data_IF_048060395765
#
_entry.id   IF_048060395765
#
_cell.length_a   1.000
_cell.length_b   1.000
_cell.length_c   1.000
_cell.angle_alpha   90.00
_cell.angle_beta   90.00
_cell.angle_gamma   90.00
#
_symmetry.space_group_name_H-M   'P 1'
#
loop_
_entity.id
_entity.type
_entity.pdbx_description
1 polymer ?
#
# COMPACT_ATOMS: atom_id res chain seq x y z
N UNK A 1 15.21 0.26 -1.57
CA UNK A 1 13.95 0.86 -1.36
C UNK A 1 14.05 1.59 -0.07
N UNK A 2 13.91 2.45 -0.08
CA UNK A 2 13.37 3.35 1.79
C UNK A 2 11.84 4.01 1.88
N UNK A 3 11.13 3.32 3.28
CA UNK A 3 9.95 3.85 3.03
C UNK A 3 10.23 5.84 3.82
N UNK A 4 8.89 5.93 4.12
CA UNK A 4 8.93 7.43 4.52
C UNK A 4 9.82 8.38 6.14
N UNK A 5 10.03 7.30 6.41
CA UNK A 5 11.39 7.33 7.37
C UNK A 5 12.57 6.97 7.49
N UNK A 6 13.17 6.65 5.65
CA UNK A 6 14.19 6.39 5.67
C UNK A 6 14.45 4.92 5.84
N UNK A 7 13.37 3.83 6.60
CA UNK A 7 13.81 2.39 6.81
C UNK A 7 14.03 1.78 5.58
N UNK A 8 14.78 0.81 5.21
CA UNK A 8 14.53 -0.28 3.84
C UNK A 8 13.49 -1.19 3.80
N UNK A 9 12.98 -0.99 2.61
CA UNK A 9 11.95 -1.26 2.50
C UNK A 9 12.37 -3.06 1.37
N UNK A 10 11.74 -4.26 2.36
CA UNK A 10 12.26 -5.33 1.97
C UNK A 10 10.61 -6.56 2.07
N UNK A 11 11.43 -7.15 0.31
CA UNK A 11 10.13 -8.03 -0.02
C UNK A 11 9.58 -9.24 1.56
N UNK A 12 8.61 -9.04 1.43
CA UNK A 12 7.74 -9.68 2.34
C UNK A 12 7.81 -9.30 3.85
N UNK A 13 8.24 -7.86 3.98
CA UNK A 13 8.06 -7.03 5.37
C UNK A 13 6.03 -6.49 5.25
N UNK A 14 6.01 -6.41 6.73
CA UNK A 14 4.94 -5.88 6.99
C UNK A 14 5.24 -4.31 7.17
N UNK A 15 4.30 -3.41 6.09
CA UNK A 15 4.46 -1.76 6.25
C UNK A 15 2.87 -1.83 6.28
N UNK A 16 2.78 -0.12 6.82
CA UNK A 16 1.44 0.70 6.70
C UNK A 16 1.05 1.35 5.59
N UNK A 17 0.43 1.65 4.64
CA UNK A 17 0.31 2.79 4.28
C UNK A 17 -0.28 3.77 4.83
N UNK A 18 0.74 4.91 4.84
CA UNK A 18 0.46 6.21 5.83
C UNK A 18 -0.36 6.91 5.08
N UNK A 19 -0.81 7.41 3.56
CA UNK A 19 -1.35 8.21 3.02
C UNK A 19 -1.69 7.34 1.97
N UNK A 20 -3.06 7.32 0.90
CA UNK A 20 -3.24 7.54 -0.25
C UNK A 20 -3.49 8.30 -1.31
N UNK A 21 -2.55 8.54 -2.10
CA UNK A 21 -2.68 9.68 -2.96
C UNK A 21 -4.07 9.92 -4.05
N UNK A 22 -4.69 10.70 -4.06
CA UNK A 22 -5.91 10.65 -4.87
C UNK A 22 -4.98 9.97 -6.48
N UNK A 23 -4.39 10.57 -7.01
CA UNK A 23 -3.95 9.68 -8.13
C UNK A 23 -4.28 7.94 -8.36
N UNK A 24 -3.80 7.65 -6.77
CA UNK A 24 -3.64 5.94 -6.43
C UNK A 24 -5.75 5.64 -6.62
N UNK A 25 -6.97 6.26 -6.17
CA UNK A 25 -7.79 6.59 -6.21
C UNK A 25 -9.09 6.71 -7.36
N UNK A 26 -8.47 7.29 -8.26
CA UNK A 26 -8.87 7.97 -9.44
C UNK A 26 -8.91 6.73 -10.37
N UNK A 27 -10.13 6.75 -10.75
CA UNK A 27 -10.65 5.70 -12.05
C UNK A 27 -10.33 4.09 -11.54
N UNK A 28 -10.03 4.22 -10.00
CA UNK A 28 -10.79 2.87 -9.49
C UNK A 28 -12.22 2.81 -9.08
N UNK A 29 -13.02 1.48 -9.27
CA UNK A 29 -14.54 1.12 -8.08
C UNK A 29 -14.13 1.57 -7.20
N UNK A 30 -15.54 1.73 -6.97
CA UNK A 30 -15.89 2.81 -5.40
C UNK A 30 -15.43 1.50 -4.21
N UNK A 31 -15.56 0.05 -4.58
CA UNK A 31 -15.48 -0.72 -3.59
C UNK A 31 -14.05 -0.64 -3.02
N UNK A 32 -13.18 -0.47 -4.24
CA UNK A 32 -11.43 -0.57 -4.45
C UNK A 32 -10.84 0.71 -3.69
N UNK A 33 -11.74 1.61 -3.90
CA UNK A 33 -11.64 3.17 -2.84
C UNK A 33 -11.96 2.62 -1.96
N UNK A 34 -12.75 2.30 -1.34
CA UNK A 34 -13.51 2.19 -0.30
C UNK A 34 -12.04 1.51 0.70
N UNK A 35 -11.77 0.00 0.18
CA UNK A 35 -11.06 -0.98 0.60
C UNK A 35 -9.73 -0.16 0.53
N UNK A 36 -8.78 0.72 0.04
CA UNK A 36 -7.88 1.36 0.31
C UNK A 36 -7.85 2.61 1.11
N UNK A 37 -9.17 3.39 1.26
CA UNK A 37 -9.13 4.61 1.74
C UNK A 37 -9.11 3.87 3.91
N UNK A 38 -9.91 2.76 3.70
CA UNK A 38 -9.86 1.83 4.96
C UNK A 38 -8.85 1.30 5.66
N UNK A 39 -7.89 0.97 4.57
CA UNK A 39 -7.08 0.37 5.22
C UNK A 39 -5.57 0.94 5.11
N UNK A 40 -5.89 2.31 5.05
CA UNK A 40 -4.72 3.70 5.30
C UNK A 40 -4.97 3.64 6.77
N UNK A 41 -3.45 3.91 6.94
CA UNK A 41 -3.51 3.62 8.42
C UNK A 41 -3.91 2.55 9.54
N UNK A 42 -5.24 1.68 9.13
CA UNK A 42 -5.55 0.65 9.86
C UNK A 42 -4.72 -0.40 9.86
N UNK A 43 -4.53 -0.96 9.09
CA UNK A 43 -3.56 -2.36 9.06
C UNK A 43 -2.47 -2.16 8.07
N UNK A 44 -1.70 -3.30 8.78
CA UNK A 44 -1.05 -4.01 8.32
C UNK A 44 -0.75 -4.81 6.96
N UNK A 45 -0.06 -4.54 5.78
CA UNK A 45 -0.07 -4.72 4.61
C UNK A 45 1.31 -5.43 4.31
N UNK A 46 1.22 -6.11 3.39
CA UNK A 46 2.50 -7.59 2.70
C UNK A 46 3.27 -6.37 1.90
N UNK A 47 4.62 -6.30 2.09
CA UNK A 47 5.16 -5.50 1.12
C UNK A 47 5.53 -6.87 -0.06
N UNK A 48 4.90 -6.80 -1.51
CA UNK A 48 5.25 -8.29 -2.37
C UNK A 48 6.19 -8.31 -3.38
N UNK A 49 6.94 -6.52 -3.47
CA UNK A 49 7.58 -6.28 -4.32
C UNK A 49 7.63 -5.19 -4.96
N UNK A 50 8.11 -4.44 -5.75
CA UNK A 50 8.41 -3.32 -6.84
C UNK A 50 7.96 -3.15 -8.20
N UNK A 51 7.89 -2.59 -8.76
CA UNK A 51 8.20 -2.50 -10.20
C UNK A 51 8.79 -1.54 -11.10
N UNK A 52 9.34 -1.82 -12.28
CA UNK A 52 10.10 -0.94 -12.44
C UNK A 52 10.15 0.89 -12.98
N UNK A 53 9.21 1.29 -12.18
CA UNK A 53 9.11 2.02 -11.70
C UNK A 53 9.64 2.94 -9.99
N UNK A 54 9.68 2.41 -9.94
CA UNK A 54 10.05 2.29 -8.21
C UNK A 54 9.23 2.58 -7.20
N UNK A 55 8.03 2.11 -7.73
CA UNK A 55 6.37 1.98 -6.55
C UNK A 55 6.40 0.80 -6.20
N UNK A 56 6.28 0.43 -5.20
CA UNK A 56 5.85 -0.78 -4.19
C UNK A 56 5.02 -1.25 -4.52
N UNK A 57 4.49 -2.97 -4.68
CA UNK A 57 3.13 -3.59 -4.54
C UNK A 57 3.04 -3.72 -2.77
N UNK A 58 1.86 -3.62 -2.59
CA UNK A 58 0.95 -3.75 -1.42
C UNK A 58 -0.12 -4.62 -1.35
N UNK A 59 0.27 -5.76 -0.59
CA UNK A 59 -1.03 -7.02 -1.03
C UNK A 59 -2.03 -6.72 0.35
N UNK A 60 -3.13 -6.59 0.91
CA UNK A 60 -3.85 -6.17 1.74
C UNK A 60 -4.66 -7.08 1.71
N UNK A 61 -5.93 -7.42 2.73
CA UNK A 61 -7.33 -7.94 2.54
C UNK A 61 -8.04 -6.86 3.22
N UNK A 62 -9.30 -6.28 2.58
CA UNK A 62 -10.62 -6.18 3.57
C UNK A 62 -11.19 -6.33 4.27
N UNK A 63 -12.34 -5.71 4.55
CA UNK A 63 -13.24 -5.97 6.15
C UNK A 63 -13.93 -7.52 5.21
N UNK A 64 -14.13 -7.46 3.96
CA UNK A 64 -15.23 -8.46 3.75
C UNK A 64 -13.78 -9.83 3.06
N UNK A 65 -12.84 -9.74 3.32
CA UNK A 65 -12.05 -10.60 3.20
C UNK A 65 -11.21 -11.15 2.14
N UNK A 66 -11.85 -9.57 1.02
CA UNK A 66 -11.75 -9.79 -0.65
C UNK A 66 -9.75 -8.97 -0.55
N UNK A 67 -8.80 -9.83 -1.14
CA UNK A 67 -7.67 -9.68 -1.89
C UNK A 67 -7.39 -8.44 -2.45
N UNK A 68 -7.09 -7.77 -2.59
CA UNK A 68 -5.80 -6.39 -3.05
C UNK A 68 -4.73 -6.00 -2.94
N UNK A 69 -4.36 -5.17 -3.97
CA UNK A 69 -3.00 -5.09 -4.44
C UNK A 69 -3.29 -4.11 -5.21
N UNK A 70 -2.08 -2.99 -4.36
CA UNK A 70 -1.77 -1.67 -5.26
C UNK A 70 0.02 -1.36 -5.09
N UNK A 71 0.09 -0.70 -6.27
CA UNK A 71 1.34 0.39 -6.47
C UNK A 71 1.38 1.64 -5.52
N UNK A 72 2.16 2.03 -5.12
CA UNK A 72 2.46 2.84 -4.20
C UNK A 72 3.68 3.49 -3.71
N UNK A 73 4.09 4.85 -4.29
CA UNK A 73 5.28 5.38 -4.22
C UNK A 73 5.43 4.96 -2.49
N UNK A 74 6.95 4.68 -2.39
CA UNK A 74 7.59 4.02 -1.28
C UNK A 74 7.84 5.62 0.07
N UNK A 75 7.28 6.81 -0.37
CA UNK A 75 7.13 7.73 0.06
C UNK A 75 5.80 7.87 1.12
N UNK A 76 4.72 7.14 0.39
CA UNK A 76 3.43 6.48 0.94
C UNK A 76 3.58 5.59 2.23
N UNK A 77 4.80 5.15 1.98
CA UNK A 77 4.22 3.58 3.40
C UNK A 77 5.40 4.30 4.50
N UNK A 78 5.21 3.50 5.54
CA UNK A 78 6.38 3.12 6.81
C UNK A 78 6.68 1.80 7.11
N UNK A 79 7.71 1.06 6.80
CA UNK A 79 8.08 -0.18 7.72
C UNK A 79 7.61 -0.08 9.14
N UNK A 80 7.03 -1.30 9.79
CA UNK A 80 6.38 -1.54 10.86
C UNK A 80 7.33 -2.00 11.65
#
# INVERSE_FOLDING_TARGET
MRDVNGKPLIDGASVRLIRAPAELLRGLPLEDQEAIRWATNEVAMRLVGADDYGNVELEFKDPSGTRHWIFVQPTCVAAT
#
